data_IF_228761454518
#
_entry.id   IF_228761454518
#
_cell.length_a   1.000
_cell.length_b   1.000
_cell.length_c   1.000
_cell.angle_alpha   90.00
_cell.angle_beta   90.00
_cell.angle_gamma   90.00
#
_symmetry.space_group_name_H-M   'P 1'
#
loop_
_entity.id
_entity.type
_entity.pdbx_description
1 polymer ?
#
# COMPACT_ATOMS: atom_id res chain seq x y z
N UNK A 1 13.94 20.73 -5.44
CA UNK A 1 13.58 19.70 -4.65
C UNK A 1 13.53 18.39 -5.25
N UNK A 2 14.66 17.60 -4.91
CA UNK A 2 14.68 16.21 -5.96
C UNK A 2 13.56 15.64 -5.69
N UNK A 3 13.01 14.94 -6.61
CA UNK A 3 11.56 14.13 -6.53
C UNK A 3 11.99 12.58 -5.90
N UNK A 4 11.79 12.58 -4.50
CA UNK A 4 12.44 11.36 -4.17
C UNK A 4 11.55 10.00 -4.75
N UNK A 5 12.16 9.06 -5.10
CA UNK A 5 11.71 7.80 -5.68
C UNK A 5 10.94 6.97 -4.85
N UNK A 6 9.65 7.13 -5.03
CA UNK A 6 8.23 6.09 -4.03
C UNK A 6 8.69 4.54 -3.94
N UNK A 7 8.45 3.95 -2.94
CA UNK A 7 8.80 2.46 -2.56
C UNK A 7 7.42 1.92 -3.54
N UNK A 8 7.76 0.64 -3.47
CA UNK A 8 7.01 -0.39 -4.80
C UNK A 8 5.48 -0.16 -3.20
N UNK A 9 5.21 -0.34 -2.18
CA UNK A 9 3.97 -0.07 -1.37
C UNK A 9 3.55 1.29 -1.75
N UNK A 10 4.13 2.31 -1.91
CA UNK A 10 4.03 3.95 -1.68
C UNK A 10 3.43 4.29 -3.12
N UNK A 11 3.77 3.42 -4.53
CA UNK A 11 3.45 3.51 -6.12
C UNK A 11 1.66 2.83 -5.88
N UNK A 12 1.98 1.63 -4.99
CA UNK A 12 0.54 -0.01 -5.33
C UNK A 12 -0.47 1.01 -4.07
N UNK A 13 -0.10 2.44 -3.55
CA UNK A 13 -1.40 2.72 -2.58
C UNK A 13 -1.79 4.36 -3.11
N UNK A 14 -1.24 4.62 -4.21
CA UNK A 14 -1.09 6.00 -5.01
C UNK A 14 -0.60 7.04 -3.96
N UNK A 15 0.21 6.99 -2.76
CA UNK A 15 0.30 8.11 -1.63
C UNK A 15 0.39 9.34 -2.10
N UNK A 16 0.94 9.63 -3.27
CA UNK A 16 0.62 11.44 -3.54
C UNK A 16 -0.98 11.28 -4.21
N UNK A 17 -2.04 10.99 -4.37
CA UNK A 17 -3.18 11.08 -4.38
C UNK A 17 -4.44 11.22 -2.91
N UNK A 18 -3.79 12.51 -3.17
CA UNK A 18 -5.26 12.67 -1.82
C UNK A 18 -5.25 14.32 -2.09
N UNK A 19 -6.67 14.78 -2.81
CA UNK A 19 -7.11 15.53 -3.32
C UNK A 19 -7.50 16.71 -2.44
N UNK A 20 -8.15 15.90 -1.21
CA UNK A 20 -8.85 16.77 0.27
C UNK A 20 -7.38 17.11 1.05
N UNK A 21 -6.50 16.71 1.13
CA UNK A 21 -5.51 16.85 2.38
C UNK A 21 -6.12 15.99 2.97
N UNK A 22 -6.64 15.00 3.58
CA UNK A 22 -7.22 14.63 4.41
C UNK A 22 -6.26 13.85 5.70
N UNK A 23 -5.63 13.89 6.53
CA UNK A 23 -4.92 13.32 7.58
C UNK A 23 -4.96 11.81 7.46
N UNK A 24 -6.39 11.52 7.62
CA UNK A 24 -6.47 10.12 7.95
C UNK A 24 -6.99 9.14 6.84
N UNK A 25 -6.67 9.85 5.78
CA UNK A 25 -6.70 9.20 4.28
C UNK A 25 -4.90 8.78 4.31
N UNK A 26 -4.25 9.88 4.11
CA UNK A 26 -2.90 9.97 4.43
C UNK A 26 -2.03 8.91 4.93
N UNK A 27 -2.27 8.92 6.17
CA UNK A 27 -2.31 7.69 7.50
C UNK A 27 -2.56 6.29 7.26
N UNK A 28 -3.94 6.33 6.53
CA UNK A 28 -4.26 4.96 6.02
C UNK A 28 -3.50 4.25 5.01
N UNK A 29 -3.26 5.23 3.74
CA UNK A 29 -2.37 4.72 2.91
C UNK A 29 -0.75 4.63 2.95
N UNK A 30 -0.17 5.05 4.09
CA UNK A 30 1.02 5.13 4.48
C UNK A 30 1.24 3.71 5.38
N UNK A 31 0.18 2.84 6.08
CA UNK A 31 -0.13 2.16 6.99
C UNK A 31 0.10 0.86 5.88
N UNK A 32 -0.74 0.84 5.03
CA UNK A 32 -0.80 0.08 3.79
C UNK A 32 0.16 0.02 3.14
N UNK A 33 1.03 1.13 2.68
CA UNK A 33 2.33 1.35 1.84
C UNK A 33 3.29 0.32 2.66
N UNK A 34 3.64 0.61 4.05
CA UNK A 34 4.56 -0.32 4.73
C UNK A 34 4.33 -1.70 4.83
N UNK A 35 3.11 -2.15 4.86
CA UNK A 35 3.04 -3.47 4.44
C UNK A 35 3.16 -4.23 3.84
N UNK A 36 2.72 -3.39 2.64
CA UNK A 36 3.23 -3.75 1.07
C UNK A 36 4.29 -3.59 0.73
N UNK A 37 5.46 -3.01 0.94
CA UNK A 37 6.68 -2.59 0.51
C UNK A 37 7.31 -4.06 2.10
N UNK A 38 6.93 -4.31 3.23
CA UNK A 38 7.48 -5.31 4.08
C UNK A 38 7.14 -6.98 3.06
N UNK A 39 5.87 -6.95 2.64
CA UNK A 39 6.19 -7.90 1.74
C UNK A 39 6.61 -8.20 0.58
N UNK A 40 6.50 -7.05 -0.13
CA UNK A 40 7.47 -6.82 -1.28
C UNK A 40 9.21 -7.58 -1.27
N UNK A 41 9.17 -6.83 -0.04
CA UNK A 41 11.05 -7.30 0.29
C UNK A 41 10.66 -8.65 0.74
N UNK A 42 10.10 -9.39 1.20
CA UNK A 42 10.01 -10.92 1.34
C UNK A 42 10.13 -11.60 0.41
N UNK A 43 9.14 -11.01 -0.51
CA UNK A 43 8.67 -11.67 -1.80
C UNK A 43 10.41 -12.05 -2.45
N UNK A 44 10.86 -10.36 -3.17
CA UNK A 44 11.98 -10.38 -3.81
C UNK A 44 13.51 -11.20 -2.58
N UNK A 45 13.55 -11.17 -1.66
CA UNK A 45 14.60 -12.23 -0.68
C UNK A 45 14.19 -13.63 -0.72
N UNK A 46 13.08 -13.86 -0.89
CA UNK A 46 12.50 -15.83 -0.71
C UNK A 46 13.29 -16.59 -1.57
N UNK A 47 14.14 -17.93 -1.53
CA UNK A 47 13.78 -18.46 -2.68
C UNK A 47 12.83 -19.42 -2.54
N UNK A 48 11.74 -19.22 -1.28
CA UNK A 48 10.55 -20.73 -1.67
C UNK A 48 9.40 -20.11 -2.32
N UNK A 49 9.39 -20.71 -3.72
CA UNK A 49 8.07 -20.25 -4.84
C UNK A 49 6.94 -20.09 -3.47
N UNK A 50 6.68 -20.63 -2.53
CA UNK A 50 5.23 -20.18 -2.28
C UNK A 50 4.86 -19.41 -1.18
N UNK A 51 6.19 -19.27 -0.33
CA UNK A 51 6.09 -17.86 0.41
C UNK A 51 6.40 -16.95 -1.01
N UNK A 52 6.90 -16.49 -1.92
CA UNK A 52 6.59 -15.69 -2.86
C UNK A 52 4.97 -15.61 -3.35
N UNK A 53 4.27 -16.75 -3.46
CA UNK A 53 3.01 -16.68 -4.12
C UNK A 53 2.45 -15.66 -2.90
N UNK A 54 1.95 -16.39 -1.71
CA UNK A 54 1.48 -16.59 -0.50
C UNK A 54 2.36 -14.50 -0.09
N UNK A 55 3.11 -14.10 -0.27
CA UNK A 55 3.56 -12.76 -0.31
C UNK A 55 3.02 -11.63 -1.49
N UNK A 56 2.92 -12.11 -2.21
CA UNK A 56 2.08 -11.56 -3.77
C UNK A 56 0.62 -11.42 -3.27
N UNK A 57 0.12 -12.86 -2.53
CA UNK A 57 -1.16 -12.16 -2.36
C UNK A 57 -1.87 -11.68 -1.39
N UNK A 58 -0.72 -11.50 -0.47
CA UNK A 58 -0.59 -10.45 0.95
C UNK A 58 -0.69 -8.69 0.21
N UNK A 59 -0.16 -8.81 -1.32
CA UNK A 59 0.39 -7.57 -1.57
C UNK A 59 -1.01 -7.09 -1.89
N UNK A 60 -1.46 -8.17 -2.64
CA UNK A 60 -3.15 -7.64 -3.90
C UNK A 60 -4.19 -7.52 -2.79
N UNK A 61 -4.13 -8.07 -1.84
CA UNK A 61 -5.04 -8.12 -0.16
C UNK A 61 -5.33 -6.68 0.13
N UNK A 62 -3.54 -6.50 0.24
CA UNK A 62 -3.73 -4.64 1.23
C UNK A 62 -4.49 -4.10 0.44
N UNK A 63 -3.69 -3.83 -1.20
CA UNK A 63 -4.29 -2.91 -1.67
C UNK A 63 -5.74 -2.99 -1.87
N UNK A 64 -5.92 -3.97 -1.82
CA UNK A 64 -7.42 -3.71 -2.39
C UNK A 64 -8.63 -3.10 -0.74
N UNK A 65 -7.80 -3.61 0.07
CA UNK A 65 -8.23 -3.05 1.56
C UNK A 65 -8.14 -2.20 1.91
N UNK A 66 -6.61 -1.55 1.51
CA UNK A 66 -6.25 0.42 1.14
C UNK A 66 -7.44 0.62 0.50
N UNK A 67 -8.17 0.59 -0.49
CA UNK A 67 -9.40 1.26 -1.47
C UNK A 67 -10.05 1.55 -0.90
N UNK A 68 -11.06 -0.14 -0.19
CA UNK A 68 -12.51 0.04 0.82
C UNK A 68 -11.88 1.16 1.98
N UNK A 69 -10.77 1.11 2.45
CA UNK A 69 -10.69 2.18 3.70
C UNK A 69 -10.36 2.90 3.52
N UNK A 70 -10.48 3.73 2.18
CA UNK A 70 -10.54 4.86 1.72
C UNK A 70 -11.51 5.29 1.43
N UNK A 71 -12.48 4.47 0.92
CA UNK A 71 -13.99 4.88 0.51
C UNK A 71 -15.01 4.79 1.65
N UNK A 72 -14.46 4.43 2.85
CA UNK A 72 -15.08 4.28 4.34
C UNK A 72 -14.65 5.82 4.91
N UNK A 73 -13.10 6.25 4.72
CA UNK A 73 -13.48 6.60 5.64
C UNK A 73 -13.64 8.09 4.72
N UNK A 74 -13.37 8.46 3.29
CA UNK A 74 -13.97 10.02 2.47
C UNK A 74 -15.92 9.41 2.46
N UNK A 75 -16.75 8.29 3.14
CA UNK A 75 -18.15 7.99 2.79
C UNK A 75 -18.76 9.06 3.78
N UNK A 76 -19.80 9.79 2.92
CA UNK A 76 -20.88 11.00 3.24
C UNK A 76 -22.22 10.10 2.89
N UNK A 77 -23.47 10.12 4.27
CA UNK A 77 -24.81 9.44 3.96
C UNK A 77 -25.54 11.13 2.72
#
# INVERSE_FOLDING_TARGET
MGTRELTYGERAVGIGFNPNGDAAVAASKMTFAQAIDQMDRLRAASSSPEQKRLASLAITEAQSAQMWAVKALTWKD
#
